data_IF_219026824396
#
_entry.id   IF_219026824396
#
_cell.length_a   1.000
_cell.length_b   1.000
_cell.length_c   1.000
_cell.angle_alpha   90.00
_cell.angle_beta   90.00
_cell.angle_gamma   90.00
#
_symmetry.space_group_name_H-M   'P 1'
#
loop_
_entity.id
_entity.type
_entity.pdbx_description
1 polymer ?
#
# COMPACT_ATOMS: atom_id res chain seq x y z
N UNK A 1 -15.04 4.46 3.25
CA UNK A 1 -13.57 4.92 1.98
C UNK A 1 -13.48 3.79 1.49
N UNK A 2 -12.79 4.38 0.73
CA UNK A 2 -11.54 3.24 0.00
C UNK A 2 -10.44 3.31 0.30
N UNK A 3 -9.59 1.72 0.35
CA UNK A 3 -7.99 2.26 0.64
C UNK A 3 -7.31 2.84 -0.37
N UNK A 4 -7.73 2.67 -1.65
CA UNK A 4 -6.90 3.41 -2.74
C UNK A 4 -7.41 5.07 -2.82
N UNK A 5 -8.55 5.41 -1.51
CA UNK A 5 -8.28 6.64 -1.65
C UNK A 5 -7.40 7.42 -0.73
N UNK A 6 -6.92 6.81 0.17
CA UNK A 6 -6.55 6.96 1.11
C UNK A 6 -4.79 7.97 0.98
N UNK A 7 -4.58 8.59 1.91
CA UNK A 7 -3.45 9.20 1.62
C UNK A 7 -2.28 8.88 2.11
N UNK A 8 -0.93 8.72 2.06
CA UNK A 8 0.51 8.57 2.70
C UNK A 8 0.22 9.33 3.90
N UNK A 9 0.59 8.97 4.91
CA UNK A 9 1.03 8.99 6.32
C UNK A 9 -0.42 8.49 7.15
N UNK A 10 -2.01 8.04 6.64
CA UNK A 10 -2.92 8.24 7.35
C UNK A 10 -2.92 6.87 7.98
N UNK A 11 -3.67 6.49 9.13
CA UNK A 11 -4.36 4.75 10.18
C UNK A 11 -5.01 4.85 9.72
N UNK A 12 -5.68 3.87 9.14
CA UNK A 12 -7.15 3.62 8.83
C UNK A 12 -6.89 2.05 9.57
N UNK A 13 -8.49 1.58 9.58
CA UNK A 13 -9.01 0.44 9.70
C UNK A 13 -9.65 0.02 8.83
N UNK A 14 -9.58 -1.76 8.64
CA UNK A 14 -10.32 -2.52 8.12
C UNK A 14 -12.30 -2.65 8.23
N UNK A 15 -12.89 -1.78 7.81
CA UNK A 15 -14.24 -2.22 7.86
C UNK A 15 -14.50 -3.50 7.34
N UNK A 16 -14.77 -3.55 6.48
CA UNK A 16 -14.90 -4.53 5.03
C UNK A 16 -14.66 -4.90 3.79
N UNK A 17 -14.38 -5.93 3.45
CA UNK A 17 -13.97 -6.43 2.47
C UNK A 17 -14.63 -6.64 1.20
N UNK A 18 -14.86 -5.90 -0.09
CA UNK A 18 -15.79 -6.35 -0.81
C UNK A 18 -15.35 -6.82 -1.95
N UNK A 19 -16.19 -7.79 -2.57
CA UNK A 19 -15.33 -8.96 -3.90
C UNK A 19 -15.71 -10.17 -3.80
N UNK A 20 -15.29 -10.96 -4.39
CA UNK A 20 -15.75 -12.56 -5.13
C UNK A 20 -14.75 -13.49 -3.62
N UNK A 21 -15.08 -14.59 -4.04
CA UNK A 21 -14.19 -15.56 -2.82
C UNK A 21 -12.64 -15.61 -3.17
N UNK A 22 -12.38 -15.22 -4.17
CA UNK A 22 -11.32 -15.37 -4.90
C UNK A 22 -10.35 -14.33 -4.41
N UNK A 23 -10.93 -13.34 -4.36
CA UNK A 23 -10.19 -12.27 -3.89
C UNK A 23 -9.99 -12.37 -2.42
N UNK A 24 -11.19 -12.53 -1.28
CA UNK A 24 -11.43 -12.75 -0.39
C UNK A 24 -10.12 -13.21 0.18
N UNK A 25 -10.02 -14.53 -0.42
CA UNK A 25 -9.02 -15.52 0.18
C UNK A 25 -7.32 -14.60 0.05
N UNK A 26 -7.55 -14.46 -1.07
CA UNK A 26 -5.95 -13.38 -1.19
C UNK A 26 -5.54 -12.97 -0.04
N UNK A 27 -6.58 -11.97 -0.04
CA UNK A 27 -6.83 -11.05 1.28
C UNK A 27 -6.06 -11.36 2.74
N UNK A 28 -6.93 -12.52 2.56
CA UNK A 28 -6.56 -13.32 4.08
C UNK A 28 -5.56 -14.10 3.95
N UNK A 29 -4.86 -15.04 2.68
CA UNK A 29 -3.41 -15.29 2.56
C UNK A 29 -2.70 -14.12 2.98
N UNK A 30 -2.95 -12.57 2.82
CA UNK A 30 -1.44 -11.95 3.30
C UNK A 30 -2.24 -11.12 4.46
N UNK A 31 -2.84 -12.00 5.20
CA UNK A 31 -2.58 -11.94 6.62
C UNK A 31 -3.47 -10.65 7.28
N UNK A 32 -4.39 -10.41 6.16
CA UNK A 32 -5.62 -9.20 5.87
C UNK A 32 -6.82 -9.43 6.63
N UNK A 33 -7.19 -9.15 7.48
CA UNK A 33 -8.26 -9.22 8.14
C UNK A 33 -9.58 -7.94 8.48
N UNK A 34 -10.63 -8.27 8.63
CA UNK A 34 -11.61 -6.59 9.36
C UNK A 34 -11.36 -6.82 10.96
N UNK A 35 -11.28 -5.64 10.70
CA UNK A 35 -10.90 -4.82 12.04
C UNK A 35 -9.29 -4.36 12.07
N UNK A 36 -8.40 -5.09 10.92
CA UNK A 36 -7.00 -4.48 11.75
C UNK A 36 -6.76 -3.46 11.07
N UNK A 37 -5.79 -3.01 11.65
CA UNK A 37 -5.16 -1.39 11.36
C UNK A 37 -3.73 -1.47 10.47
N UNK A 38 -4.01 -0.46 10.08
CA UNK A 38 -2.98 -0.10 9.05
C UNK A 38 -2.39 1.49 9.22
N UNK A 39 -0.74 1.65 8.75
CA UNK A 39 -0.60 3.02 8.33
C UNK A 39 -0.05 3.17 6.71
N UNK A 40 -0.70 3.88 6.05
CA UNK A 40 -0.47 3.87 4.43
C UNK A 40 0.89 4.54 4.79
N UNK A 41 2.72 3.97 4.18
CA UNK A 41 3.93 4.43 4.56
C UNK A 41 3.42 4.82 3.00
N UNK A 42 3.47 5.05 2.17
CA UNK A 42 4.11 5.15 0.84
C UNK A 42 3.19 5.02 -0.60
N UNK A 43 2.71 5.66 -1.20
CA UNK A 43 2.44 4.99 -3.13
C UNK A 43 3.46 4.84 -3.79
N UNK A 44 3.33 3.33 -4.45
CA UNK A 44 4.32 3.46 -5.59
C UNK A 44 3.18 3.34 -6.61
N UNK A 45 2.85 4.02 -7.76
CA UNK A 45 2.56 3.53 -8.60
C UNK A 45 0.75 3.15 -8.46
N UNK A 46 1.10 2.07 -8.80
CA UNK A 46 -0.39 1.03 -8.33
C UNK A 46 -0.34 0.95 -7.44
N UNK A 47 1.09 -0.02 -6.33
CA UNK A 47 0.95 -0.21 -5.51
C UNK A 47 0.78 0.54 -4.41
N UNK A 48 0.60 -0.01 -3.24
CA UNK A 48 0.13 1.14 -2.08
C UNK A 48 1.54 0.45 -0.62
N UNK A 49 2.40 1.00 0.11
CA UNK A 49 3.03 0.11 1.05
C UNK A 49 2.29 0.58 2.18
N UNK A 50 2.13 -0.80 2.95
CA UNK A 50 1.58 -0.59 4.50
C UNK A 50 1.85 -1.24 5.22
N UNK A 51 1.63 -0.77 6.96
CA UNK A 51 2.22 -1.15 7.41
C UNK A 51 1.02 -1.05 8.48
N UNK A 52 1.21 -2.78 9.14
CA UNK A 52 1.11 -3.18 10.21
C UNK A 52 1.44 -3.91 11.22
N UNK A 53 1.95 -3.24 12.02
CA UNK A 53 2.94 -3.15 13.35
C UNK A 53 4.66 -3.21 13.00
N UNK A 54 4.40 -4.48 13.19
CA UNK A 54 6.13 -4.82 12.29
C UNK A 54 6.03 -5.27 11.45
N UNK A 55 5.00 -5.88 10.49
CA UNK A 55 5.05 -6.13 9.50
C UNK A 55 4.63 -5.03 8.14
N UNK A 56 5.26 -5.06 7.05
CA UNK A 56 5.29 -4.40 6.17
C UNK A 56 4.97 -4.84 4.75
N UNK A 57 3.78 -5.01 4.26
CA UNK A 57 3.04 -5.54 3.43
C UNK A 57 2.36 -4.65 2.04
N UNK A 58 2.92 -5.15 0.91
CA UNK A 58 2.54 -4.34 -0.18
C UNK A 58 0.82 -4.94 -1.25
N UNK A 59 0.38 -3.70 -1.20
CA UNK A 59 -1.10 -4.32 -2.08
C UNK A 59 -1.30 -3.78 -2.91
N UNK A 60 -1.80 -4.30 -4.30
CA UNK A 60 -2.13 -3.67 -5.32
C UNK A 60 -3.04 -2.60 -5.36
N UNK A 61 -3.41 -1.80 -6.13
CA UNK A 61 -4.20 -0.94 -6.57
C UNK A 61 -5.42 -1.58 -6.78
N UNK A 62 -5.48 -3.20 -7.76
CA UNK A 62 -6.73 -3.86 -7.90
C UNK A 62 -7.14 -4.66 -6.40
N UNK A 63 -6.61 -4.59 -5.25
CA UNK A 63 -7.07 -5.54 -4.13
C UNK A 63 -7.24 -3.82 -3.07
N UNK A 64 -6.87 -3.06 -3.68
CA UNK A 64 -7.12 -1.80 -2.58
C UNK A 64 -8.45 -0.98 -2.79
N UNK A 65 -8.62 -1.71 -4.34
CA UNK A 65 -10.27 -1.08 -4.69
C UNK A 65 -11.36 -1.70 -4.16
N UNK A 66 -11.23 -3.02 -3.33
CA UNK A 66 -12.17 -3.88 -2.57
C UNK A 66 -11.95 -3.55 -1.19
N UNK A 67 -11.55 -2.91 -0.78
CA UNK A 67 -11.09 -2.98 0.67
C UNK A 67 -11.81 -1.52 1.14
N UNK A 68 -12.70 -1.63 2.06
CA UNK A 68 -13.25 -0.67 2.85
C UNK A 68 -12.55 -0.17 3.88
N UNK A 69 -12.35 1.21 4.32
CA UNK A 69 -11.52 1.52 5.58
C UNK A 69 -12.33 2.72 6.25
N UNK A 70 -11.90 2.61 7.30
CA UNK A 70 -11.80 4.12 8.24
C UNK A 70 -10.85 4.66 8.60
N UNK A 71 -10.66 5.92 8.57
CA UNK A 71 -9.83 6.80 9.02
C UNK A 71 -9.84 6.93 10.45
N UNK A 72 -8.94 6.67 11.37
CA UNK A 72 -8.71 6.65 12.67
C UNK A 72 -7.45 8.05 12.62
N UNK A 73 -6.57 8.01 12.09
CA UNK A 73 -6.00 9.52 12.30
C UNK A 73 -5.00 9.49 10.62
N UNK A 74 -5.19 11.42 10.46
CA UNK A 74 -4.64 11.75 9.31
C UNK A 74 -3.61 12.14 9.73
N UNK A 75 -2.88 11.73 9.09
CA UNK A 75 -1.37 12.12 8.78
C UNK A 75 -0.66 13.11 8.08
N UNK A 76 0.37 13.87 8.45
CA UNK A 76 1.10 14.65 7.03
C UNK A 76 1.84 13.91 6.42
N UNK A 77 1.34 13.29 5.05
CA UNK A 77 2.51 12.84 3.79
C UNK A 77 3.94 13.48 3.84
N UNK A 78 4.45 12.40 4.22
CA UNK A 78 6.17 12.47 4.30
C UNK A 78 7.02 12.35 3.88
N UNK A 79 6.32 11.83 2.48
CA UNK A 79 6.59 10.94 1.09
C UNK A 79 7.31 11.64 0.52
N UNK A 80 8.58 11.75 0.44
CA UNK A 80 9.62 12.31 -0.42
C UNK A 80 9.85 10.93 -0.99
N UNK A 81 9.31 10.77 -2.63
CA UNK A 81 9.72 9.62 -3.43
C UNK A 81 11.07 10.19 -4.03
N UNK A 82 12.18 9.18 -3.15
CA UNK A 82 13.62 8.53 -3.42
C UNK A 82 13.74 8.04 -4.57
N UNK A 83 13.35 8.35 -6.11
CA UNK A 83 13.52 7.12 -7.40
C UNK A 83 15.07 6.58 -6.51
N UNK A 84 15.05 5.57 -7.42
CA UNK A 84 16.62 4.67 -7.33
C UNK A 84 17.22 5.31 -8.63
N UNK A 85 18.65 6.22 -7.76
CA UNK A 85 19.37 6.37 -8.95
C UNK A 85 19.68 5.33 -9.76
N UNK A 86 19.15 4.66 -11.66
CA UNK A 86 20.15 3.98 -11.73
C UNK A 86 21.38 4.29 -12.50
N UNK A 87 22.74 3.85 -11.44
CA UNK A 87 23.70 3.94 -12.40
C UNK A 87 24.15 3.55 -13.18
N UNK A 88 23.84 4.16 -14.67
CA UNK A 88 23.98 4.18 -16.15
C UNK A 88 25.49 3.66 -16.27
N UNK A 89 25.71 2.59 -16.11
CA UNK A 89 27.73 2.37 -16.81
C UNK A 89 27.42 2.09 -18.19
N UNK A 90 28.13 3.10 -18.67
CA UNK A 90 28.10 3.03 -19.73
C UNK A 90 29.95 2.53 -19.94
N UNK A 91 30.46 1.54 -20.25
CA UNK A 91 31.79 1.53 -21.03
C UNK A 91 31.64 2.27 -22.58
N UNK A 92 32.50 3.42 -22.18
CA UNK A 92 33.19 3.91 -23.43
C UNK A 92 33.91 2.69 -24.25
N UNK A 93 33.51 2.16 -25.50
CA UNK A 93 34.72 1.63 -26.09
C UNK A 93 35.58 3.32 -26.66
N UNK A 94 36.78 3.21 -26.09
CA UNK A 94 37.71 3.86 -26.86
C UNK A 94 38.10 3.87 -27.83
N UNK A 95 38.13 4.47 -29.35
CA UNK A 95 38.38 4.45 -30.05
C UNK A 95 39.12 5.86 -30.21
#
# INVERSE_FOLDING_TARGET
>A
MLLIDVRCGDKVKIKEILGNEAVLKKIEAMGLRKGDTFEVIQRWGRNLLVRNGNNRLVISSDIAKNIEVELIETAVCSSEFKPCKRKRWRWGWFK
#
